data_IF_083839428131
#
_entry.id   IF_083839428131
#
_cell.length_a   1.000
_cell.length_b   1.000
_cell.length_c   1.000
_cell.angle_alpha   90.00
_cell.angle_beta   90.00
_cell.angle_gamma   90.00
#
_symmetry.space_group_name_H-M   'P 1'
#
loop_
_entity.id
_entity.type
_entity.pdbx_description
1 polymer ?
#
# COMPACT_ATOMS: atom_id res chain seq x y z
N UNK A 1 8.51 7.92 17.79
CA UNK A 1 9.15 6.59 17.56
C UNK A 1 10.78 6.80 17.48
N UNK A 2 11.49 5.50 18.74
CA UNK A 2 12.72 5.73 18.07
C UNK A 2 13.05 5.69 17.01
N UNK A 3 14.32 6.79 16.82
CA UNK A 3 15.00 6.81 15.52
C UNK A 3 15.49 5.73 14.25
N UNK A 4 15.67 4.69 15.48
CA UNK A 4 15.72 3.42 14.88
C UNK A 4 14.91 2.68 14.45
N UNK A 5 13.94 2.55 14.86
CA UNK A 5 12.42 2.26 14.32
C UNK A 5 12.14 2.60 12.91
N UNK A 6 11.92 4.03 13.00
CA UNK A 6 11.55 4.61 12.02
C UNK A 6 12.51 4.07 10.67
N UNK A 7 13.50 3.99 10.74
CA UNK A 7 14.93 3.98 9.99
C UNK A 7 14.53 2.54 9.14
N UNK A 8 14.18 1.62 10.25
CA UNK A 8 13.63 0.32 9.63
C UNK A 8 12.47 0.21 9.21
N UNK A 9 12.02 0.69 9.27
CA UNK A 9 10.46 0.62 8.60
C UNK A 9 10.44 1.77 7.24
N UNK A 10 11.49 2.69 7.13
CA UNK A 10 11.33 3.19 6.09
C UNK A 10 11.99 1.95 4.52
N UNK A 11 13.57 1.42 5.54
CA UNK A 11 14.18 0.42 4.45
C UNK A 11 12.82 -0.58 4.35
N UNK A 12 11.79 -0.96 4.93
CA UNK A 12 11.17 -2.01 4.62
C UNK A 12 10.46 -1.72 3.84
N UNK A 13 9.40 -0.51 4.00
CA UNK A 13 8.80 0.50 2.74
C UNK A 13 9.20 0.76 1.39
N UNK A 14 10.86 1.10 1.70
CA UNK A 14 11.20 1.09 0.25
C UNK A 14 11.44 -0.17 -0.58
N UNK A 15 11.16 -1.05 0.31
CA UNK A 15 11.81 -2.78 -0.06
C UNK A 15 10.60 -3.74 -1.53
N UNK A 16 9.74 -2.56 -0.80
CA UNK A 16 8.34 -3.43 -1.21
C UNK A 16 7.96 -2.43 -2.39
N UNK A 17 7.33 -3.04 -3.54
CA UNK A 17 6.96 -1.83 -4.62
C UNK A 17 5.08 -2.03 -4.96
N UNK A 18 4.40 -2.70 -4.22
CA UNK A 18 2.78 -2.72 -4.18
C UNK A 18 2.38 -2.60 -2.91
N UNK A 19 1.32 -2.08 -2.38
CA UNK A 19 0.36 -1.59 -1.66
C UNK A 19 -1.21 -2.22 -2.36
N UNK A 20 -2.12 -2.79 -1.22
CA UNK A 20 -3.54 -2.75 -1.53
C UNK A 20 -3.88 -1.28 -0.77
N UNK A 21 -4.63 -0.28 -1.93
CA UNK A 21 -5.35 0.62 -1.55
C UNK A 21 -6.94 0.35 -1.28
N UNK A 22 -7.71 0.63 -0.34
CA UNK A 22 -8.70 0.80 0.06
C UNK A 22 -9.22 1.95 -0.16
N UNK A 23 -10.41 1.90 -0.53
CA UNK A 23 -11.17 3.60 -1.20
C UNK A 23 -12.56 3.17 -0.88
N UNK A 24 -13.36 4.18 -0.76
CA UNK A 24 -14.96 4.03 -0.11
C UNK A 24 -15.36 5.54 -0.65
N UNK A 25 -16.39 5.26 -1.75
CA UNK A 25 -17.81 6.56 -1.85
C UNK A 25 -18.77 6.21 -1.28
N UNK A 26 -19.42 4.61 -2.32
CA UNK A 26 -20.95 4.76 -1.71
C UNK A 26 -20.40 3.14 -0.92
N UNK A 27 -19.75 2.20 -1.89
CA UNK A 27 -19.53 1.07 -1.38
C UNK A 27 -17.48 0.82 -0.94
N UNK A 28 -17.22 -0.12 -0.40
CA UNK A 28 -15.62 -0.19 -0.04
C UNK A 28 -14.94 -1.19 -1.31
N UNK A 29 -14.18 -0.57 -2.00
CA UNK A 29 -13.03 -1.17 -3.32
C UNK A 29 -11.79 -1.31 -2.83
N UNK A 30 -10.85 -2.01 -2.68
CA UNK A 30 -9.66 -2.60 -3.03
C UNK A 30 -8.86 -2.76 -3.86
N UNK A 31 -7.71 -1.89 -4.62
CA UNK A 31 -7.09 -2.10 -5.77
C UNK A 31 -5.52 -2.20 -5.12
N UNK A 32 -4.85 -3.25 -6.15
CA UNK A 32 -3.55 -3.21 -5.88
C UNK A 32 -2.79 -2.27 -6.95
N UNK A 33 -2.10 -1.84 -6.24
CA UNK A 33 -1.39 -0.48 -7.09
C UNK A 33 0.47 -0.63 -6.72
N UNK A 34 1.30 -0.42 -7.65
CA UNK A 34 2.66 0.08 -7.55
C UNK A 34 2.79 2.08 -6.59
N UNK A 35 3.43 1.74 -5.93
CA UNK A 35 3.61 2.87 -4.98
C UNK A 35 5.28 3.04 -4.91
N UNK A 36 5.54 4.03 -4.58
CA UNK A 36 6.87 4.40 -4.40
C UNK A 36 6.92 5.55 -2.83
N UNK A 37 7.90 5.69 -2.11
CA UNK A 37 8.08 6.20 -0.83
C UNK A 37 9.00 7.16 -0.76
N UNK A 38 9.27 7.92 -0.38
CA UNK A 38 10.14 8.84 -0.31
C UNK A 38 10.69 8.84 1.70
N UNK A 39 11.63 10.09 1.86
CA UNK A 39 11.79 10.33 2.88
C UNK A 39 11.39 10.52 4.04
N UNK A 40 10.20 10.98 4.08
CA UNK A 40 9.27 11.55 4.94
C UNK A 40 8.21 10.68 4.84
N UNK A 41 8.26 9.52 4.32
CA UNK A 41 7.24 8.65 5.13
C UNK A 41 5.71 8.93 3.40
N UNK A 42 6.02 10.15 2.63
CA UNK A 42 5.13 10.20 1.68
C UNK A 42 4.98 8.85 0.79
N UNK A 43 3.54 8.84 0.78
CA UNK A 43 3.17 7.90 -0.51
C UNK A 43 2.67 8.07 -1.76
N UNK A 44 3.27 7.83 -2.81
CA UNK A 44 2.86 8.26 -4.11
C UNK A 44 2.39 6.90 -4.82
N UNK A 45 1.78 7.10 -5.71
CA UNK A 45 0.70 6.01 -6.83
C UNK A 45 1.14 6.40 -7.85
N UNK A 46 0.71 5.82 -9.15
CA UNK A 46 0.23 6.13 -10.46
C UNK A 46 -0.99 5.68 -10.51
N UNK A 47 -2.04 5.97 -10.78
CA UNK A 47 -3.21 5.44 -11.69
C UNK A 47 -3.79 6.11 -12.70
N UNK A 48 -4.55 5.27 -13.81
CA UNK A 48 -5.42 5.68 -14.43
C UNK A 48 -6.87 6.67 -13.80
N UNK A 49 -6.67 7.66 -14.19
CA UNK A 49 -8.15 8.39 -13.72
C UNK A 49 -9.01 8.31 -13.72
N UNK A 50 -9.80 7.16 -14.44
CA UNK A 50 -11.14 6.26 -14.94
C UNK A 50 -11.71 5.44 -14.06
N UNK A 51 -10.32 4.79 -13.37
CA UNK A 51 -10.65 3.76 -12.25
C UNK A 51 -11.18 4.06 -11.35
N UNK A 52 -12.14 2.80 -10.91
CA UNK A 52 -12.86 2.97 -9.80
C UNK A 52 -12.28 3.55 -8.44
N UNK A 53 -11.14 3.26 -8.01
CA UNK A 53 -10.69 3.89 -6.91
C UNK A 53 -9.62 5.28 -7.15
N UNK A 54 -9.97 5.75 -7.77
CA UNK A 54 -9.29 7.22 -8.65
C UNK A 54 -10.49 8.11 -8.75
N UNK A 55 -11.73 7.27 -8.83
CA UNK A 55 -12.76 8.43 -8.88
C UNK A 55 -13.11 7.85 -7.24
N UNK A 56 -13.40 6.65 -6.57
CA UNK A 56 -13.61 7.04 -5.31
C UNK A 56 -13.41 8.35 -4.08
N UNK A 57 -11.70 8.28 -4.72
CA UNK A 57 -10.89 8.98 -3.62
C UNK A 57 -11.19 10.50 -4.02
N UNK A 58 -11.52 11.00 -5.16
CA UNK A 58 -12.00 12.04 -5.90
C UNK A 58 -13.65 12.72 -4.90
N UNK A 59 -13.78 11.54 -4.70
CA UNK A 59 -15.13 12.22 -3.99
C UNK A 59 -14.94 11.91 -2.62
N UNK A 60 -13.92 10.79 -2.04
CA UNK A 60 -13.81 10.75 -0.68
C UNK A 60 -11.71 10.70 -0.32
N UNK A 61 -11.59 11.16 0.18
CA UNK A 61 -10.20 11.35 0.43
C UNK A 61 -9.41 10.18 1.36
N UNK A 62 -10.52 10.00 2.23
CA UNK A 62 -10.08 8.94 3.26
C UNK A 62 -9.91 7.85 2.72
N UNK A 63 -8.47 7.41 3.01
CA UNK A 63 -8.30 5.85 1.93
C UNK A 63 -7.47 5.31 3.13
N UNK A 64 -7.27 3.78 3.01
CA UNK A 64 -6.41 3.17 3.99
C UNK A 64 -5.69 2.25 2.63
N UNK A 65 -4.20 1.87 3.70
CA UNK A 65 -3.09 1.03 2.81
C UNK A 65 -2.53 -0.06 3.44
N UNK A 66 -2.83 -1.36 3.26
CA UNK A 66 -1.83 -1.95 3.22
C UNK A 66 -0.51 -2.77 2.32
N UNK A 67 1.11 -2.50 3.24
CA UNK A 67 2.20 -3.02 2.53
C UNK A 67 2.27 -4.44 3.24
N UNK A 68 2.40 -5.28 2.56
CA UNK A 68 2.77 -6.74 3.17
C UNK A 68 3.81 -7.62 1.75
N UNK A 69 5.17 -8.30 2.59
CA UNK A 69 5.98 -9.11 1.85
C UNK A 69 5.54 -10.29 2.96
N UNK A 70 4.99 -11.20 1.36
CA UNK A 70 5.03 -12.48 1.14
C UNK A 70 6.49 -13.22 1.20
N UNK A 71 7.34 -13.42 2.00
CA UNK A 71 8.63 -14.25 2.20
C UNK A 71 8.54 -16.18 1.85
N UNK A 72 7.26 -16.12 2.02
CA UNK A 72 6.91 -17.41 1.53
C UNK A 72 7.12 -17.74 0.36
N UNK A 73 8.03 -19.34 0.62
CA UNK A 73 8.56 -19.58 -0.95
C UNK A 73 6.99 -20.27 -1.45
N UNK A 74 6.79 -20.45 -2.49
CA UNK A 74 5.95 -20.86 -3.61
C UNK A 74 5.68 -22.51 -2.97
N UNK A 75 6.84 -23.57 -2.82
CA UNK A 75 6.93 -24.65 -2.37
C UNK A 75 7.06 -24.87 -1.42
N UNK A 76 6.80 -24.09 -0.37
CA UNK A 76 6.84 -24.43 1.40
C UNK A 76 5.32 -24.34 1.66
N UNK A 77 4.62 -25.00 2.57
CA UNK A 77 3.68 -25.01 3.02
C UNK A 77 3.01 -23.83 3.47
N UNK A 78 1.93 -23.58 3.12
CA UNK A 78 1.42 -21.81 3.34
C UNK A 78 0.62 -22.77 4.96
N UNK A 79 1.29 -22.08 5.59
CA UNK A 79 0.85 -21.97 7.34
C UNK A 79 0.40 -20.67 7.88
N UNK A 80 0.15 -19.62 6.76
CA UNK A 80 -0.95 -18.56 7.03
C UNK A 80 -0.09 -17.43 7.89
N UNK A 81 -0.41 -16.34 7.81
CA UNK A 81 0.48 -15.29 9.18
C UNK A 81 -0.09 -15.06 10.18
#
# INVERSE_FOLDING_TARGET
MDTKDSQKLLKYLKSQHLMFLASSSQNPWIATLYYAIDDNFDIYFISEPEALHSKNILNNKKVSCGISDSKQKVNEQKIGI
#
